data_IF_476454526634
#
_entry.id   IF_476454526634
#
_cell.length_a   1.000
_cell.length_b   1.000
_cell.length_c   1.000
_cell.angle_alpha   90.00
_cell.angle_beta   90.00
_cell.angle_gamma   90.00
#
_symmetry.space_group_name_H-M   'P 1'
#
loop_
_entity.id
_entity.type
_entity.pdbx_description
1 polymer ?
#
# COMPACT_ATOMS: atom_id res chain seq x y z
N UNK A 1 -3.75 14.71 18.86
CA UNK A 1 -4.74 15.90 17.97
C UNK A 1 -6.24 15.21 19.25
N UNK A 2 -7.04 16.17 18.67
CA UNK A 2 -8.57 15.62 19.15
C UNK A 2 -9.53 14.76 18.77
N UNK A 3 -9.00 13.75 18.65
CA UNK A 3 -9.75 12.50 17.88
C UNK A 3 -11.23 12.02 18.35
N UNK A 4 -11.83 12.31 18.03
CA UNK A 4 -13.30 11.94 18.50
C UNK A 4 -14.04 10.43 17.80
N UNK A 5 -14.97 10.24 18.51
CA UNK A 5 -15.63 8.62 18.12
C UNK A 5 -16.38 8.83 17.22
N UNK A 6 -16.14 8.06 15.99
CA UNK A 6 -17.01 7.78 14.86
C UNK A 6 -16.08 8.81 13.81
N UNK A 7 -15.05 9.49 13.79
CA UNK A 7 -14.20 10.28 13.38
C UNK A 7 -13.42 8.88 11.61
N UNK A 8 -13.38 9.49 10.95
CA UNK A 8 -13.11 8.62 9.75
C UNK A 8 -11.67 9.36 8.97
N UNK A 9 -10.73 8.43 8.30
CA UNK A 9 -10.02 9.26 7.16
C UNK A 9 -9.68 8.21 5.80
N UNK A 10 -9.62 9.14 4.73
CA UNK A 10 -9.86 8.54 3.85
C UNK A 10 -8.55 8.61 2.90
N UNK A 11 -7.55 7.87 2.13
CA UNK A 11 -6.70 8.07 1.48
C UNK A 11 -7.02 7.21 0.12
N UNK A 12 -6.51 7.86 -1.32
CA UNK A 12 -6.55 6.97 -2.83
C UNK A 12 -5.35 7.11 -3.23
N UNK A 13 -4.93 6.09 -3.99
CA UNK A 13 -3.93 5.94 -4.79
C UNK A 13 -4.02 5.40 -5.79
N UNK A 14 -3.67 5.58 -6.99
CA UNK A 14 -3.75 5.22 -8.11
C UNK A 14 -2.53 4.60 -8.10
N UNK A 15 -1.85 3.44 -8.03
CA UNK A 15 -0.81 2.44 -8.09
C UNK A 15 -0.27 2.05 -9.93
N UNK A 16 0.89 2.42 -10.08
CA UNK A 16 1.38 2.10 -11.56
C UNK A 16 2.12 1.00 -11.65
N UNK A 17 2.55 0.55 -13.26
CA UNK A 17 3.97 -0.30 -12.88
C UNK A 17 5.17 -0.27 -12.57
N UNK A 18 5.28 1.30 -12.03
CA UNK A 18 6.34 2.03 -11.54
C UNK A 18 6.44 1.67 -10.52
N UNK A 19 5.52 1.63 -9.13
CA UNK A 19 5.67 1.24 -8.27
C UNK A 19 5.36 0.05 -7.82
N UNK A 20 5.09 -1.13 -8.35
CA UNK A 20 5.44 -2.02 -8.54
C UNK A 20 6.86 -2.93 -8.64
N UNK A 21 6.95 -2.10 -10.10
CA UNK A 21 8.81 -2.05 -10.01
C UNK A 21 9.34 -1.67 -9.18
N UNK A 22 9.53 -0.30 -8.18
CA UNK A 22 10.38 -0.09 -7.17
C UNK A 22 10.20 -0.84 -5.94
N UNK A 23 9.20 -0.90 -5.40
CA UNK A 23 8.56 -2.47 -4.39
C UNK A 23 9.58 -3.58 -4.48
N UNK A 24 9.52 -4.27 -6.04
CA UNK A 24 10.58 -5.22 -5.48
C UNK A 24 12.21 -5.28 -5.87
N UNK A 25 12.39 -4.00 -6.46
CA UNK A 25 13.83 -3.25 -6.29
C UNK A 25 14.13 -3.27 -4.54
N UNK A 26 13.18 -3.07 -4.00
CA UNK A 26 13.45 -2.73 -2.82
C UNK A 26 13.40 -4.00 -2.21
N UNK A 27 12.45 -4.82 -1.97
CA UNK A 27 12.17 -6.18 -1.17
C UNK A 27 12.24 -7.29 -1.55
N UNK A 28 12.96 -7.51 -3.32
CA UNK A 28 12.97 -8.60 -3.81
C UNK A 28 12.28 -9.12 -4.22
N UNK A 29 10.97 -8.59 -4.08
CA UNK A 29 9.35 -9.58 -4.29
C UNK A 29 9.28 -9.35 -6.20
N UNK A 30 9.99 -10.32 -7.09
CA UNK A 30 9.53 -10.83 -8.02
C UNK A 30 8.81 -11.59 -8.50
N UNK A 31 7.53 -12.26 -7.62
CA UNK A 31 6.35 -12.79 -7.64
C UNK A 31 6.14 -12.95 -8.78
N UNK A 32 6.11 -13.91 -10.12
CA UNK A 32 5.33 -13.22 -11.46
C UNK A 32 4.16 -13.30 -11.88
N UNK A 33 3.17 -13.48 -10.09
CA UNK A 33 2.16 -12.77 -10.28
C UNK A 33 1.77 -11.11 -10.23
N UNK A 34 2.90 -10.39 -9.98
CA UNK A 34 2.78 -9.42 -10.55
C UNK A 34 3.43 -8.76 -11.72
N UNK A 35 4.38 -9.30 -12.31
CA UNK A 35 5.23 -9.13 -13.45
C UNK A 35 5.03 -9.67 -14.88
N UNK A 36 4.01 -11.26 -14.52
CA UNK A 36 3.72 -12.43 -15.50
C UNK A 36 2.50 -12.12 -15.97
N UNK A 37 1.91 -11.24 -16.89
CA UNK A 37 0.62 -11.67 -17.67
C UNK A 37 -0.04 -13.05 -17.84
N UNK A 38 0.97 -13.52 -17.94
CA UNK A 38 0.52 -15.47 -18.93
C UNK A 38 0.94 -16.13 -17.50
N UNK A 39 1.77 -16.18 -16.76
CA UNK A 39 1.46 -16.19 -15.26
C UNK A 39 -0.13 -16.30 -14.34
N UNK A 40 0.27 -15.00 -14.36
CA UNK A 40 -1.24 -14.46 -13.74
C UNK A 40 -2.44 -14.92 -14.14
N UNK A 41 -2.34 -15.43 -15.63
CA UNK A 41 -3.94 -15.47 -15.98
C UNK A 41 -4.28 -16.72 -16.17
N UNK A 42 -3.33 -17.78 -15.46
CA UNK A 42 -3.68 -19.23 -15.09
C UNK A 42 -4.26 -19.34 -13.68
N UNK A 43 -4.01 -18.27 -12.75
CA UNK A 43 -4.22 -17.60 -11.34
C UNK A 43 -5.54 -17.61 -11.42
N UNK A 44 -6.28 -17.86 -10.22
CA UNK A 44 -7.78 -17.11 -9.92
C UNK A 44 -8.04 -15.45 -10.26
N UNK A 45 -6.84 -14.49 -10.03
CA UNK A 45 -6.94 -13.11 -10.12
C UNK A 45 -6.82 -12.59 -11.68
N UNK A 46 -6.91 -13.72 -12.81
CA UNK A 46 -6.44 -13.81 -14.55
C UNK A 46 -5.72 -12.74 -14.74
N UNK A 47 -4.72 -11.52 -14.43
CA UNK A 47 -4.42 -10.07 -14.79
C UNK A 47 -3.24 -9.92 -13.35
N UNK A 48 -2.33 -9.03 -14.14
CA UNK A 48 -1.45 -8.63 -13.15
C UNK A 48 -2.40 -7.77 -11.53
N UNK A 49 -1.86 -8.37 -10.68
CA UNK A 49 -1.83 -7.82 -9.25
C UNK A 49 -0.98 -7.32 -8.82
N UNK A 50 -0.70 -6.04 -8.16
CA UNK A 50 0.11 -5.22 -7.27
C UNK A 50 0.98 -6.27 -5.76
N UNK A 51 1.65 -6.23 -5.18
CA UNK A 51 2.07 -6.77 -4.19
C UNK A 51 1.53 -6.43 -3.36
N UNK A 52 0.43 -7.23 -2.73
CA UNK A 52 0.09 -7.16 -1.30
C UNK A 52 0.35 -5.64 -0.21
N UNK A 53 1.74 -5.72 0.24
CA UNK A 53 2.03 -5.02 0.82
C UNK A 53 2.39 -3.39 0.47
N UNK A 54 2.22 -3.20 -0.94
CA UNK A 54 1.83 -1.96 -1.29
C UNK A 54 0.99 -1.21 -0.55
N UNK A 55 -0.32 -2.26 -0.82
CA UNK A 55 -1.87 -1.82 -0.46
C UNK A 55 -1.75 -1.63 1.42
N UNK A 56 -1.23 -2.23 2.09
CA UNK A 56 -0.65 -2.42 3.51
C UNK A 56 -0.03 -1.36 4.08
N UNK A 57 1.26 -0.31 2.86
CA UNK A 57 1.92 0.37 2.87
C UNK A 57 1.03 2.11 2.42
N UNK A 58 -0.07 1.76 1.58
CA UNK A 58 -1.22 2.92 2.00
C UNK A 58 -1.85 3.20 3.14
N UNK A 59 -2.49 2.26 3.98
CA UNK A 59 -3.00 1.94 5.27
C UNK A 59 -1.71 2.42 6.32
N UNK A 60 -0.87 1.96 6.55
CA UNK A 60 0.30 2.78 7.13
C UNK A 60 0.67 4.29 7.30
N UNK A 61 0.79 4.33 6.11
CA UNK A 61 0.85 6.22 5.61
C UNK A 61 -0.89 6.71 5.81
N UNK A 62 -1.61 6.61 5.57
CA UNK A 62 -2.91 7.13 6.38
C UNK A 62 -2.96 7.13 7.98
N UNK A 63 -3.07 6.23 8.73
CA UNK A 63 -2.69 5.72 10.24
C UNK A 63 -1.55 6.92 10.51
N UNK A 64 -0.30 6.55 9.52
CA UNK A 64 0.68 7.39 10.51
C UNK A 64 1.26 9.24 9.32
N UNK A 65 0.44 9.77 8.34
CA UNK A 65 0.17 11.00 8.18
C UNK A 65 -1.15 11.86 8.18
N UNK A 66 -2.12 10.82 8.31
CA UNK A 66 -3.59 11.44 8.18
C UNK A 66 -4.02 11.67 9.15
N UNK A 67 -4.28 10.49 10.02
CA UNK A 67 -5.55 9.84 11.23
C UNK A 67 -5.12 8.96 12.06
N UNK A 68 -4.27 9.04 13.31
CA UNK A 68 -4.22 9.74 13.55
C UNK A 68 -2.99 11.32 13.23
N UNK A 69 -2.49 10.95 12.66
CA UNK A 69 -1.40 11.98 11.62
C UNK A 69 -0.10 11.62 12.96
N UNK A 70 0.96 12.21 12.21
CA UNK A 70 2.57 12.33 12.72
C UNK A 70 2.74 12.24 14.40
N UNK A 71 1.73 13.29 15.10
CA UNK A 71 1.67 14.40 16.21
C UNK A 71 1.48 13.35 17.66
N UNK A 72 0.19 12.08 17.03
CA UNK A 72 0.29 11.00 18.00
C UNK A 72 1.31 10.29 17.91
N UNK A 73 1.40 9.61 16.53
CA UNK A 73 2.44 8.42 16.71
C UNK A 73 3.94 8.65 16.90
N UNK A 74 4.70 9.95 17.19
CA UNK A 74 5.63 10.01 17.59
C UNK A 74 5.61 12.02 18.55
N UNK A 75 4.72 11.74 19.75
CA UNK A 75 5.37 12.57 20.37
C UNK A 75 6.49 13.35 20.62
N UNK A 76 6.75 14.24 19.55
CA UNK A 76 8.02 14.86 19.89
C UNK A 76 7.62 15.83 21.41
N UNK A 77 8.20 15.75 22.37
CA UNK A 77 8.76 16.70 23.23
C UNK A 77 8.25 18.39 23.32
#
# INVERSE_FOLDING_TARGET
MDLKVDQKAIRSNTLTNGDVKSYAEMTGDYNPLHFDAGFAAKTRFKELVVQGRLTSGILNALVAMDMPGPDDEYPIP
#
